data_IF_376386296528
#
_entry.id   IF_376386296528
#
_cell.length_a   1.000
_cell.length_b   1.000
_cell.length_c   1.000
_cell.angle_alpha   90.00
_cell.angle_beta   90.00
_cell.angle_gamma   90.00
#
_symmetry.space_group_name_H-M   'P 1'
#
loop_
_entity.id
_entity.type
_entity.pdbx_description
1 polymer ?
#
# COMPACT_ATOMS: atom_id res chain seq x y z
N UNK A 1 -21.65 -61.39 19.88
CA UNK A 1 -22.13 -60.79 19.27
C UNK A 1 -20.89 -59.81 19.36
N UNK A 2 -19.84 -59.48 18.45
CA UNK A 2 -18.61 -58.35 18.59
C UNK A 2 -18.92 -57.48 17.25
N UNK A 3 -19.24 -56.49 18.02
CA UNK A 3 -19.70 -55.21 17.40
C UNK A 3 -18.42 -54.65 16.42
N UNK A 4 -18.14 -54.11 15.29
CA UNK A 4 -17.14 -54.12 14.39
C UNK A 4 -16.80 -52.10 14.52
N UNK A 5 -15.40 -52.22 15.05
CA UNK A 5 -15.26 -50.35 15.35
C UNK A 5 -14.77 -50.28 13.82
N UNK A 6 -16.04 -48.95 12.79
CA UNK A 6 -15.25 -49.03 12.18
C UNK A 6 -14.34 -46.99 12.11
N UNK A 7 -12.86 -47.29 11.77
CA UNK A 7 -12.35 -46.34 12.06
C UNK A 7 -12.88 -44.84 11.01
N UNK A 8 -13.11 -44.39 11.75
CA UNK A 8 -13.85 -42.35 11.47
C UNK A 8 -12.15 -42.52 10.84
N UNK A 9 -11.59 -41.87 9.65
CA UNK A 9 -10.80 -41.36 9.04
C UNK A 9 -11.05 -40.35 9.37
N UNK A 10 -10.59 -39.34 10.04
CA UNK A 10 -10.88 -37.74 10.38
C UNK A 10 -9.94 -37.12 8.88
N UNK A 11 -10.46 -36.71 7.86
CA UNK A 11 -9.76 -36.10 6.96
C UNK A 11 -9.49 -34.65 7.52
N UNK A 12 -8.16 -34.66 8.27
CA UNK A 12 -7.84 -33.16 8.15
C UNK A 12 -7.64 -31.87 6.75
N UNK A 13 -8.94 -31.57 6.72
CA UNK A 13 -8.80 -30.32 5.76
C UNK A 13 -7.88 -29.15 5.97
N UNK A 14 -6.59 -28.90 5.49
CA UNK A 14 -5.95 -28.28 5.64
C UNK A 14 -6.18 -26.98 4.99
N UNK A 15 -7.12 -26.04 5.83
CA UNK A 15 -6.77 -24.51 4.65
C UNK A 15 -5.37 -24.02 4.32
N UNK A 16 -4.85 -23.66 3.17
CA UNK A 16 -3.73 -23.39 3.34
C UNK A 16 -4.16 -21.67 3.29
N UNK A 17 -3.23 -20.85 4.80
CA UNK A 17 -3.67 -19.59 4.88
C UNK A 17 -2.36 -19.13 4.67
N UNK A 18 -1.48 -17.76 4.19
CA UNK A 18 -0.49 -17.58 4.13
C UNK A 18 -0.48 -16.24 4.51
N UNK A 19 0.39 -15.73 5.83
CA UNK A 19 0.27 -14.62 6.12
C UNK A 19 1.86 -13.92 6.31
N UNK A 20 2.19 -12.81 5.64
CA UNK A 20 3.68 -12.07 5.66
C UNK A 20 3.18 -10.61 5.71
N UNK A 21 4.50 -10.28 6.67
CA UNK A 21 4.70 -8.14 7.37
C UNK A 21 5.70 -8.08 6.49
N UNK A 22 5.88 -6.68 5.90
CA UNK A 22 6.73 -5.89 5.20
C UNK A 22 6.82 -4.84 6.11
N UNK A 23 8.15 -4.12 6.44
CA UNK A 23 8.55 -2.96 7.31
C UNK A 23 9.08 -1.64 6.40
N UNK A 24 8.80 -0.63 6.48
CA UNK A 24 9.36 0.43 5.20
C UNK A 24 9.39 1.53 6.80
N UNK A 25 11.13 2.46 6.39
CA UNK A 25 11.41 3.23 7.26
C UNK A 25 10.96 4.85 6.11
N UNK A 26 10.55 5.23 6.39
CA UNK A 26 10.58 6.64 5.69
C UNK A 26 11.68 8.07 6.47
N UNK A 27 12.66 8.41 6.05
CA UNK A 27 13.74 9.00 6.84
C UNK A 27 13.59 10.03 5.56
N UNK A 28 14.19 11.41 5.86
CA UNK A 28 14.36 12.35 5.35
C UNK A 28 15.77 12.55 5.44
N UNK A 29 16.10 13.10 3.73
CA UNK A 29 17.63 12.82 3.53
C UNK A 29 18.16 13.90 3.18
N UNK A 30 17.39 14.79 2.50
CA UNK A 30 17.30 16.38 2.66
C UNK A 30 16.59 17.32 2.80
N UNK A 31 16.77 18.56 3.73
CA UNK A 31 15.95 19.99 3.71
C UNK A 31 16.32 21.03 2.64
N UNK A 32 15.40 21.37 2.13
CA UNK A 32 15.88 22.34 1.22
C UNK A 32 15.11 24.03 1.34
N UNK A 33 14.01 24.02 2.84
CA UNK A 33 14.13 25.03 3.36
C UNK A 33 14.17 24.84 4.89
N UNK A 34 14.43 26.27 5.47
CA UNK A 34 14.65 26.28 7.02
C UNK A 34 13.21 25.78 7.64
N UNK A 35 13.20 24.88 7.75
CA UNK A 35 11.30 24.31 8.36
C UNK A 35 11.12 23.07 9.15
N UNK A 36 10.63 23.11 10.05
CA UNK A 36 10.40 21.49 10.83
C UNK A 36 9.42 20.74 10.31
N UNK A 37 8.67 21.42 9.76
CA UNK A 37 7.29 20.65 8.72
C UNK A 37 7.85 19.42 8.03
N UNK A 38 9.44 19.49 7.52
CA UNK A 38 9.83 18.08 7.02
C UNK A 38 9.82 16.79 8.25
N UNK A 39 10.26 17.20 9.31
CA UNK A 39 10.17 16.30 10.48
C UNK A 39 9.09 15.19 10.38
N UNK A 40 7.76 15.92 10.36
CA UNK A 40 6.31 14.89 10.21
C UNK A 40 6.46 13.74 8.90
N UNK A 41 6.97 13.84 8.09
CA UNK A 41 7.24 12.85 7.20
C UNK A 41 8.12 11.64 7.76
N UNK A 42 8.43 11.85 8.81
CA UNK A 42 9.24 10.55 9.28
C UNK A 42 8.37 9.71 9.92
N UNK A 43 8.55 8.34 9.67
CA UNK A 43 7.25 7.22 9.93
C UNK A 43 7.55 5.87 9.56
N UNK A 44 7.29 5.03 10.10
CA UNK A 44 7.53 3.41 10.05
C UNK A 44 6.42 3.01 9.46
N UNK A 45 6.28 2.48 7.88
CA UNK A 45 4.75 1.71 7.51
C UNK A 45 5.14 0.24 7.61
N UNK A 46 4.28 -0.23 7.82
CA UNK A 46 4.20 -1.74 8.42
C UNK A 46 2.98 -2.32 7.00
N UNK A 47 2.68 -3.09 6.47
CA UNK A 47 2.08 -3.79 5.72
C UNK A 47 1.79 -5.12 6.02
N UNK A 48 0.76 -5.61 6.76
CA UNK A 48 0.75 -7.13 7.02
C UNK A 48 -0.21 -7.59 5.88
N UNK A 49 -0.17 -8.39 5.46
CA UNK A 49 -0.63 -9.45 4.25
C UNK A 49 -1.44 -10.47 4.32
N UNK A 50 -3.11 -11.18 4.25
CA UNK A 50 -3.38 -12.90 5.17
C UNK A 50 -3.66 -12.75 3.61
N UNK A 51 -3.36 -14.37 2.97
CA UNK A 51 -3.96 -14.56 1.65
C UNK A 51 -4.84 -16.06 1.65
N UNK A 52 -5.98 -16.41 0.94
CA UNK A 52 -5.99 -17.13 1.30
C UNK A 52 -6.27 -18.13 -0.24
N UNK A 53 -7.45 -19.01 -0.40
CA UNK A 53 -7.29 -19.24 -1.85
C UNK A 53 -8.54 -17.88 -2.68
N UNK A 54 -9.26 -17.59 -2.11
CA UNK A 54 -10.24 -16.79 -2.07
C UNK A 54 -10.47 -15.53 -1.94
N UNK A 55 -9.52 -15.33 -0.97
CA UNK A 55 -9.65 -14.15 -0.51
C UNK A 55 -8.19 -13.22 0.20
N UNK A 56 -7.52 -11.80 0.04
CA UNK A 56 -6.71 -11.71 0.14
C UNK A 56 -6.91 -10.11 1.35
N UNK A 57 -6.32 -9.92 2.58
CA UNK A 57 -6.46 -8.96 3.21
C UNK A 57 -5.50 -8.13 3.50
N UNK A 58 -4.91 -6.66 2.94
CA UNK A 58 -4.03 -5.89 3.24
C UNK A 58 -4.44 -4.97 4.93
N UNK A 59 -3.47 -5.17 5.16
CA UNK A 59 -3.33 -4.12 6.78
C UNK A 59 -2.36 -3.25 6.61
N UNK A 60 -2.81 -2.02 7.04
CA UNK A 60 -1.23 -1.47 6.96
C UNK A 60 -1.67 -0.05 8.30
N UNK A 61 -0.73 -0.19 8.57
CA UNK A 61 -0.18 0.64 9.89
C UNK A 61 0.79 1.63 9.49
N UNK A 62 0.83 2.70 10.25
CA UNK A 62 2.05 4.01 10.25
C UNK A 62 2.22 4.46 11.79
N UNK A 63 3.99 4.50 11.85
CA UNK A 63 4.04 4.55 13.18
C UNK A 63 4.87 6.10 13.03
N UNK A 64 4.11 7.47 12.98
CA UNK A 64 4.73 9.23 12.53
C UNK A 64 5.77 8.81 14.29
N UNK A 65 6.87 9.30 13.64
CA UNK A 65 7.82 10.16 14.77
C UNK A 65 6.95 11.51 15.58
N UNK A 66 6.21 11.61 14.98
CA UNK A 66 5.52 13.37 15.26
C UNK A 66 3.54 13.09 15.14
N UNK A 67 3.32 11.86 16.12
CA UNK A 67 1.75 11.66 15.77
C UNK A 67 0.78 12.90 16.35
N UNK A 68 1.08 13.80 16.79
CA UNK A 68 0.27 14.44 17.17
C UNK A 68 -0.42 15.76 15.90
N UNK A 69 1.01 15.69 15.03
CA UNK A 69 0.41 16.96 14.02
C UNK A 69 -0.72 16.18 12.80
N UNK A 70 -0.64 15.10 12.83
CA UNK A 70 -0.79 14.26 11.57
C UNK A 70 -2.37 13.71 11.81
N UNK A 71 -3.66 14.26 11.21
CA UNK A 71 -5.39 13.68 11.31
C UNK A 71 -4.87 12.33 10.24
N UNK A 72 -4.22 12.41 9.03
CA UNK A 72 -4.27 11.34 8.45
C UNK A 72 -3.13 10.82 7.62
N UNK A 73 -3.01 9.53 7.30
CA UNK A 73 -2.47 9.32 5.86
C UNK A 73 -3.40 8.79 4.76
N UNK A 74 -3.20 8.89 3.24
CA UNK A 74 -3.60 8.85 2.27
C UNK A 74 -2.85 7.88 1.46
N UNK A 75 -2.74 6.50 1.83
CA UNK A 75 -2.21 6.00 0.56
C UNK A 75 -3.06 5.20 -0.63
N UNK A 76 -2.65 5.35 -1.90
CA UNK A 76 -2.65 5.10 -3.69
C UNK A 76 -2.20 3.83 -3.43
N UNK A 77 -2.34 2.64 -3.82
CA UNK A 77 -1.26 1.57 -4.65
C UNK A 77 -1.97 1.37 -5.89
N UNK A 78 -1.28 1.18 -6.69
CA UNK A 78 -1.70 0.80 -8.32
C UNK A 78 -0.90 -0.39 -8.39
N UNK A 79 -1.64 -1.81 -9.21
CA UNK A 79 -1.01 -2.69 -9.70
C UNK A 79 -0.30 -2.35 -10.96
N UNK A 80 1.69 -2.56 -10.51
CA UNK A 80 1.96 -2.34 -12.02
C UNK A 80 1.17 -2.91 -13.38
N UNK A 81 0.60 -1.51 -14.26
CA UNK A 81 0.77 -2.50 -15.51
C UNK A 81 2.17 -1.82 -16.14
N UNK A 82 2.51 -3.23 -16.99
CA UNK A 82 3.75 -3.22 -17.78
C UNK A 82 4.52 -1.91 -18.04
N UNK A 83 5.36 -1.38 -17.93
CA UNK A 83 5.85 -0.19 -18.37
C UNK A 83 6.26 -0.37 -19.22
N UNK A 84 6.39 -0.91 -20.43
CA UNK A 84 6.79 -1.41 -21.50
C UNK A 84 5.42 -2.44 -22.39
N UNK A 85 4.81 -1.69 -23.14
CA UNK A 85 4.00 -1.80 -23.86
C UNK A 85 4.68 -2.71 -25.33
N UNK A 86 5.89 -2.26 -25.97
CA UNK A 86 6.50 -2.76 -27.29
C UNK A 86 6.67 -4.27 -27.17
N UNK A 87 7.09 -4.98 -25.73
CA UNK A 87 7.73 -6.70 -25.86
C UNK A 87 6.52 -7.56 -25.56
N UNK A 88 5.58 -7.29 -24.72
CA UNK A 88 5.15 -8.11 -23.39
C UNK A 88 3.13 -8.32 -23.77
N UNK A 89 3.19 -8.94 -25.14
CA UNK A 89 2.06 -8.89 -25.12
C UNK A 89 0.88 -10.14 -24.46
N UNK A 90 1.77 -10.95 -23.97
CA UNK A 90 1.29 -12.09 -23.44
C UNK A 90 0.54 -11.81 -21.42
N UNK A 91 -0.32 -11.20 -21.59
CA UNK A 91 -1.15 -11.40 -20.36
C UNK A 91 -1.39 -10.01 -19.53
N UNK A 92 -2.65 -9.36 -19.36
CA UNK A 92 -2.79 -8.35 -18.53
C UNK A 92 -2.96 -8.75 -17.00
N UNK A 93 -2.27 -8.60 -16.26
CA UNK A 93 -2.57 -8.65 -14.72
C UNK A 93 -3.69 -8.14 -14.38
N UNK A 94 -4.90 -8.85 -13.62
CA UNK A 94 -5.68 -7.86 -13.24
C UNK A 94 -5.83 -7.79 -11.80
N UNK A 95 -5.25 -8.76 -10.91
CA UNK A 95 -5.42 -9.09 -9.88
C UNK A 95 -6.50 -9.46 -8.58
N UNK A 96 -6.72 -9.25 -7.76
CA UNK A 96 -8.23 -9.27 -6.44
C UNK A 96 -8.78 -8.25 -6.97
N UNK A 97 -9.63 -8.38 -6.92
CA UNK A 97 -11.02 -7.04 -6.40
C UNK A 97 -11.29 -6.44 -5.25
N UNK A 98 -10.29 -5.36 -5.20
CA UNK A 98 -10.33 -5.00 -3.93
C UNK A 98 -12.18 -4.26 -3.54
N UNK A 99 -11.93 -4.50 -1.92
CA UNK A 99 -13.48 -3.71 -1.45
C UNK A 99 -13.80 -2.08 -1.76
N UNK A 100 -14.71 -2.13 -2.11
CA UNK A 100 -15.37 -0.46 -2.85
C UNK A 100 -14.20 0.12 -4.25
N UNK A 101 -12.89 -0.91 -4.52
CA UNK A 101 -12.36 -0.03 -5.51
C UNK A 101 -12.47 -1.30 -6.67
N UNK A 102 -11.57 -1.20 -7.69
CA UNK A 102 -11.83 -2.27 -9.09
C UNK A 102 -10.42 -3.25 -8.30
N UNK A 103 -9.84 -4.09 -9.37
CA UNK A 103 -8.37 -4.77 -9.40
C UNK A 103 -7.06 -4.28 -9.65
N UNK A 104 -7.21 -2.85 -9.97
CA UNK A 104 -5.90 -2.57 -10.24
C UNK A 104 -5.54 -1.57 -9.08
N UNK A 105 -6.71 -0.50 -8.38
CA UNK A 105 -6.15 0.50 -7.77
C UNK A 105 -6.69 0.22 -6.11
N UNK A 106 -6.01 0.37 -4.85
CA UNK A 106 -6.20 0.50 -3.75
C UNK A 106 -6.30 1.54 -3.07
N UNK A 107 -7.19 2.81 -2.44
CA UNK A 107 -6.66 3.21 -1.51
C UNK A 107 -6.84 3.53 -0.05
N UNK A 108 -6.17 3.40 0.65
CA UNK A 108 -6.00 3.07 2.28
C UNK A 108 -6.19 4.28 2.79
N UNK A 109 -6.72 4.81 3.69
CA UNK A 109 -6.60 5.93 4.67
C UNK A 109 -6.47 5.77 5.67
N UNK A 110 -5.52 6.07 7.04
CA UNK A 110 -4.50 5.82 8.07
C UNK A 110 -5.21 6.41 8.78
N UNK A 111 -6.64 6.62 9.58
CA UNK A 111 -6.59 8.12 10.54
C UNK A 111 -5.92 7.79 11.72
N UNK A 112 -5.96 9.16 12.51
CA UNK A 112 -5.18 9.24 14.19
C UNK A 112 -6.20 8.38 14.91
N UNK A 113 -7.56 8.88 14.90
CA UNK A 113 -8.63 8.24 15.51
C UNK A 113 -8.16 6.78 15.84
N UNK A 114 -7.83 5.79 14.76
CA UNK A 114 -7.62 4.54 14.88
C UNK A 114 -6.14 4.01 14.73
N UNK A 115 -5.05 5.25 15.11
CA UNK A 115 -3.86 4.83 15.52
C UNK A 115 -3.37 4.63 14.53
N UNK A 116 -3.40 5.22 12.93
CA UNK A 116 -3.03 4.91 12.32
C UNK A 116 -3.25 3.21 11.18
N UNK A 117 -4.16 2.83 11.85
CA UNK A 117 -4.29 1.21 10.62
C UNK A 117 -5.16 1.42 10.77
N UNK A 118 -5.29 0.82 9.71
CA UNK A 118 -6.72 0.16 8.39
C UNK A 118 -6.37 -1.09 7.55
N UNK A 119 -7.33 -1.63 7.37
CA UNK A 119 -7.41 -2.63 6.62
C UNK A 119 -8.19 -2.71 5.86
N UNK A 120 -8.01 -3.49 4.53
CA UNK A 120 -8.88 -3.71 3.68
C UNK A 120 -8.79 -5.36 2.38
N UNK A 121 -9.82 -5.92 2.13
CA UNK A 121 -9.80 -6.96 1.92
C UNK A 121 -10.32 -7.15 0.37
N UNK A 122 -9.65 -7.72 -0.51
CA UNK A 122 -9.97 -8.20 -1.73
C UNK A 122 -10.28 -9.44 -2.38
N UNK A 123 -10.69 -9.99 -3.14
CA UNK A 123 -11.34 -11.40 -3.92
C UNK A 123 -11.03 -11.55 -4.89
N UNK A 124 -10.27 -12.88 -5.01
CA UNK A 124 -9.67 -13.36 -6.44
C UNK A 124 -11.07 -13.49 -7.22
N UNK A 125 -11.09 -13.26 -8.46
CA UNK A 125 -11.83 -13.41 -9.82
C UNK A 125 -11.59 -14.58 -10.44
N UNK A 126 -12.31 -15.85 -9.90
CA UNK A 126 -12.20 -17.24 -10.90
C UNK A 126 -12.25 -17.01 -12.01
N UNK A 127 -13.31 -16.23 -12.60
CA UNK A 127 -13.04 -15.70 -14.37
C UNK A 127 -12.08 -15.17 -14.84
N UNK A 128 -11.46 -14.11 -13.85
CA UNK A 128 -10.27 -13.40 -14.51
C UNK A 128 -9.00 -14.52 -14.08
N UNK A 129 -8.82 -15.24 -15.38
CA UNK A 129 -7.85 -16.12 -15.44
C UNK A 129 -7.04 -15.59 -16.27
N UNK A 130 -6.27 -14.52 -16.06
CA UNK A 130 -4.87 -13.65 -16.12
C UNK A 130 -3.65 -14.42 -16.51
N UNK A 131 -3.68 -15.44 -16.07
CA UNK A 131 -2.24 -16.34 -16.24
C UNK A 131 -1.20 -15.28 -15.25
N UNK A 132 -1.35 -14.64 -14.27
CA UNK A 132 -0.28 -14.41 -13.43
C UNK A 132 -0.14 -14.79 -11.96
N UNK A 133 1.12 -15.23 -11.97
CA UNK A 133 1.48 -15.98 -10.60
C UNK A 133 1.33 -15.45 -9.48
N UNK A 134 1.72 -13.58 -10.04
CA UNK A 134 2.12 -13.11 -8.83
C UNK A 134 1.52 -11.11 -9.13
N UNK A 135 1.23 -10.53 -8.20
CA UNK A 135 0.56 -9.00 -8.56
C UNK A 135 1.44 -8.64 -7.59
N UNK A 136 2.16 -7.33 -8.39
CA UNK A 136 2.75 -6.32 -7.86
C UNK A 136 2.18 -5.20 -7.67
N UNK A 137 1.87 -4.59 -6.52
CA UNK A 137 1.43 -3.28 -6.55
C UNK A 137 2.35 -2.12 -5.54
N UNK A 138 2.60 -1.03 -6.19
CA UNK A 138 3.41 -0.23 -5.63
C UNK A 138 2.78 1.40 -5.64
N UNK A 139 3.06 1.38 -3.93
CA UNK A 139 2.74 2.57 -3.59
C UNK A 139 2.63 3.89 -4.94
N UNK A 140 1.55 4.46 -5.03
CA UNK A 140 1.83 5.60 -6.59
C UNK A 140 1.83 6.64 -5.46
N UNK A 141 0.99 7.10 -4.63
CA UNK A 141 0.75 8.61 -3.22
C UNK A 141 0.33 8.22 -2.55
N UNK A 142 1.66 8.94 -2.02
CA UNK A 142 1.17 9.17 -0.01
C UNK A 142 1.28 10.31 0.21
N UNK A 143 0.13 10.33 0.96
CA UNK A 143 -0.49 12.09 1.85
C UNK A 143 -0.65 11.94 3.01
N UNK A 144 0.05 12.59 3.71
CA UNK A 144 -0.14 13.41 5.11
C UNK A 144 -0.82 14.54 5.17
N UNK A 145 -2.00 14.34 5.66
CA UNK A 145 -3.04 15.03 5.86
C UNK A 145 -2.77 15.44 6.99
N UNK A 146 -2.33 17.36 7.35
CA UNK A 146 -2.12 17.67 9.09
C UNK A 146 -3.43 18.04 9.14
N UNK A 147 -3.23 18.48 11.02
CA UNK A 147 -4.56 19.08 11.64
C UNK A 147 -5.19 20.62 11.18
N UNK A 148 -4.30 20.76 10.34
CA UNK A 148 -4.61 22.49 9.83
C UNK A 148 -5.17 22.72 8.33
N UNK A 149 -5.76 21.26 7.90
CA UNK A 149 -5.48 21.25 6.35
C UNK A 149 -4.61 21.11 5.40
N UNK A 150 -3.31 21.78 5.84
CA UNK A 150 -2.25 21.52 4.94
C UNK A 150 -1.66 20.15 4.56
N UNK A 151 -1.70 20.07 3.75
CA UNK A 151 -1.23 18.06 3.23
C UNK A 151 0.35 18.07 3.04
N UNK A 152 1.07 17.25 3.05
CA UNK A 152 2.17 16.75 2.56
C UNK A 152 2.78 15.67 1.91
N UNK A 153 3.13 15.76 0.78
CA UNK A 153 2.90 14.86 -0.94
C UNK A 153 4.11 14.40 -0.33
N UNK A 154 4.28 13.00 -0.53
CA UNK A 154 5.61 12.68 -0.45
C UNK A 154 6.07 11.45 -1.62
N UNK A 155 6.90 11.88 -2.63
CA UNK A 155 7.29 11.09 -3.89
C UNK A 155 7.89 9.94 -3.38
N UNK A 156 7.06 8.75 -4.12
CA UNK A 156 7.02 7.14 -3.92
C UNK A 156 7.28 6.36 -5.08
N UNK A 157 6.89 7.01 -6.52
CA UNK A 157 6.82 6.72 -7.66
C UNK A 157 7.04 7.76 -8.59
N UNK A 158 6.66 7.91 -10.15
CA UNK A 158 7.23 8.76 -10.66
C UNK A 158 5.11 9.20 -11.12
N UNK A 159 4.83 10.33 -10.55
CA UNK A 159 3.57 10.84 -11.50
C UNK A 159 3.58 11.49 -12.78
N UNK A 160 3.34 10.83 -13.91
CA UNK A 160 3.66 11.54 -15.35
C UNK A 160 2.31 12.74 -15.37
N UNK A 161 1.39 12.90 -14.33
CA UNK A 161 0.73 13.64 -14.29
C UNK A 161 0.55 15.03 -13.86
N UNK A 162 2.11 14.77 -13.06
CA UNK A 162 2.91 15.91 -11.86
C UNK A 162 1.67 17.12 -11.37
N UNK A 163 0.75 15.84 -10.27
CA UNK A 163 -0.06 16.36 -9.40
C UNK A 163 0.67 15.99 -8.61
N UNK A 164 1.68 14.93 -8.15
CA UNK A 164 2.53 14.94 -6.96
C UNK A 164 3.91 15.08 -7.46
N UNK A 165 4.57 14.99 -6.16
CA UNK A 165 6.24 15.07 -6.44
C UNK A 165 6.77 13.39 -6.99
N UNK A 166 7.73 13.46 -7.78
CA UNK A 166 8.01 12.06 -8.25
C UNK A 166 9.11 11.67 -6.89
N UNK A 167 9.57 10.74 -6.51
CA UNK A 167 10.29 10.08 -5.18
C UNK A 167 11.82 10.74 -6.02
N UNK A 168 12.53 11.57 -4.90
CA UNK A 168 12.36 11.16 -3.60
C UNK A 168 11.70 12.33 -3.42
N UNK A 169 11.19 13.34 -3.69
CA UNK A 169 10.87 14.66 -3.50
C UNK A 169 9.83 14.71 -2.31
N UNK A 170 9.75 16.09 -1.84
CA UNK A 170 8.60 16.23 -0.28
C UNK A 170 7.74 17.78 -0.92
N UNK A 171 6.62 17.91 -1.39
CA UNK A 171 6.12 18.92 -1.68
C UNK A 171 4.83 19.14 0.05
N UNK A 172 5.18 20.32 0.51
CA UNK A 172 4.19 21.23 0.83
C UNK A 172 2.71 21.86 -0.32
N UNK A 173 1.52 21.19 0.54
CA UNK A 173 0.35 21.82 -0.30
C UNK A 173 -0.01 22.96 0.80
N UNK A 174 -0.39 24.08 0.88
CA UNK A 174 -0.43 24.78 1.67
C UNK A 174 -2.08 25.46 1.80
N UNK A 175 -2.87 25.86 2.91
CA UNK A 175 -4.27 26.28 2.35
C UNK A 175 -4.80 26.63 1.04
N UNK A 176 -3.84 27.88 0.74
CA UNK A 176 -4.25 28.12 -0.54
C UNK A 176 -3.95 27.58 -2.11
N UNK A 177 -3.30 25.98 -2.19
CA UNK A 177 -3.11 25.22 -2.63
C UNK A 177 -1.67 25.25 -3.57
N UNK A 178 -0.99 26.03 -2.68
CA UNK A 178 0.19 26.76 -3.40
C UNK A 178 1.50 25.41 -3.10
N UNK A 179 1.64 24.81 -3.37
CA UNK A 179 2.83 23.99 -3.77
C UNK A 179 4.52 24.45 -3.76
N UNK A 180 5.19 23.80 -2.60
CA UNK A 180 6.15 24.24 -2.23
C UNK A 180 7.08 22.92 -1.67
N UNK A 181 8.45 22.89 -2.59
CA UNK A 181 9.26 21.81 -2.06
C UNK A 181 10.01 21.60 -0.65
N UNK A 182 10.25 20.77 0.10
CA UNK A 182 10.24 20.81 1.17
C UNK A 182 11.68 20.34 1.67
N UNK A 183 12.17 19.27 0.60
CA UNK A 183 13.30 18.49 0.88
C UNK A 183 12.83 17.06 0.16
N UNK A 184 13.85 16.37 0.50
CA UNK A 184 13.83 14.76 -0.37
C UNK A 184 13.48 13.96 1.00
N UNK A 185 13.12 12.38 1.02
CA UNK A 185 13.28 11.37 1.54
C UNK A 185 14.51 10.45 1.20
N UNK A 186 14.62 9.42 2.10
CA UNK A 186 15.64 8.27 1.57
C UNK A 186 14.59 6.88 0.68
N UNK A 187 13.44 8.10 0.28
CA UNK A 187 12.37 6.56 -0.54
C UNK A 187 13.04 6.53 -1.78
N UNK A 188 13.55 5.01 -2.31
CA UNK A 188 13.79 4.87 -3.71
C UNK A 188 12.75 4.96 -4.21
N UNK A 189 12.40 4.93 -6.04
CA UNK A 189 11.38 5.13 -6.46
C UNK A 189 10.68 3.63 -6.80
N UNK A 190 9.78 3.59 -6.40
CA UNK A 190 9.09 2.00 -6.45
C UNK A 190 9.10 0.96 -5.50
N UNK A 191 10.04 1.76 -4.49
CA UNK A 191 10.82 0.80 -3.29
C UNK A 191 9.57 0.19 -2.14
N UNK A 192 8.51 1.35 -2.35
CA UNK A 192 7.37 0.87 -1.24
C UNK A 192 6.71 0.43 -2.11
N UNK A 193 6.21 -1.39 -1.99
CA UNK A 193 5.07 -2.23 -2.57
C UNK A 193 4.55 -3.37 -1.88
N UNK A 194 3.81 -4.53 -2.37
CA UNK A 194 3.64 -5.40 -2.23
C UNK A 194 3.43 -6.30 -2.98
N UNK A 195 3.42 -7.48 -2.31
CA UNK A 195 3.50 -8.66 -3.06
C UNK A 195 2.32 -10.11 -2.79
N UNK A 196 1.55 -10.28 -4.14
CA UNK A 196 0.59 -10.78 -3.82
C UNK A 196 0.71 -12.49 -4.61
N UNK A 197 0.36 -13.54 -4.39
CA UNK A 197 0.44 -14.93 -4.99
C UNK A 197 -0.94 -15.55 -5.09
N UNK A 198 -0.99 -15.81 -6.27
CA UNK A 198 -2.15 -16.27 -6.66
C UNK A 198 -1.61 -17.95 -6.16
#
# INVERSE_FOLDING_TARGET
MRYPYRPFLLLLIVFCSSSSAIEYEIEIAESYIDSDILEYVESKLVYTIQESADEVTLQVQSFPKKFDIIQSYSLVFDLKFRENYESDIDSLCVGPVWEGFGPGEVTINLLKSNNFTNSISGTYDEKNNDGCNNYYYYLRFLTLNLEDNTQIFVGVATDYGKKYPDAPFVWLVNKNNIIEELGATKIEKYSLNFELSN
#
